data_IF_382251938422
#
_entry.id   IF_382251938422
#
_cell.length_a   1.000
_cell.length_b   1.000
_cell.length_c   1.000
_cell.angle_alpha   90.00
_cell.angle_beta   90.00
_cell.angle_gamma   90.00
#
_symmetry.space_group_name_H-M   'P 1'
#
loop_
_entity.id
_entity.type
_entity.pdbx_description
1 polymer ?
#
# COMPACT_ATOMS: atom_id res chain seq x y z
N UNK A 1 -6.30 27.08 1.56
CA UNK A 1 -5.84 25.77 1.61
C UNK A 1 -7.33 24.89 1.56
N UNK A 2 -7.50 23.19 0.81
CA UNK A 2 -8.71 23.26 1.03
C UNK A 2 -8.50 21.63 1.28
N UNK A 3 -9.01 21.03 2.34
CA UNK A 3 -8.80 19.44 2.70
C UNK A 3 -9.90 18.59 2.02
N UNK A 4 -8.91 17.43 1.53
CA UNK A 4 -9.43 16.44 0.61
C UNK A 4 -9.48 14.95 1.27
N UNK A 5 -10.64 14.68 1.79
CA UNK A 5 -10.65 13.14 2.10
C UNK A 5 -10.73 12.36 0.70
N UNK A 6 -9.97 11.05 0.68
CA UNK A 6 -10.62 10.17 -0.76
C UNK A 6 -11.65 9.02 0.41
N UNK A 7 -12.98 8.52 -0.05
CA UNK A 7 -13.07 7.47 0.51
C UNK A 7 -13.18 6.57 -1.08
N UNK A 8 -12.30 5.36 -0.24
CA UNK A 8 -11.91 4.79 -1.14
C UNK A 8 -12.23 2.98 -1.29
N UNK A 9 -13.36 2.45 0.08
CA UNK A 9 -13.86 1.31 0.24
C UNK A 9 -14.33 1.33 1.46
N UNK A 10 -15.89 0.53 1.32
CA UNK A 10 -16.77 0.67 2.10
C UNK A 10 -16.29 -1.03 2.98
N UNK A 11 -16.70 -1.03 4.41
CA UNK A 11 -16.11 -2.13 5.14
C UNK A 11 -17.48 -2.33 5.52
N UNK A 12 -18.17 -3.03 4.17
CA UNK A 12 -19.73 -3.52 3.97
C UNK A 12 -20.79 -3.60 5.12
N UNK A 13 -21.42 -2.75 5.19
CA UNK A 13 -23.04 -3.04 5.47
C UNK A 13 -23.12 -4.04 6.57
N UNK A 14 -22.84 -3.43 7.81
CA UNK A 14 -23.66 -3.36 9.43
C UNK A 14 -23.40 -1.77 9.89
N UNK A 15 -24.93 -1.72 9.60
CA UNK A 15 -25.24 -0.86 10.44
C UNK A 15 -25.08 0.86 9.51
N UNK A 16 -26.44 1.49 9.25
CA UNK A 16 -26.66 2.66 9.26
C UNK A 16 -26.18 3.54 10.66
N UNK A 17 -25.54 3.20 11.30
CA UNK A 17 -25.09 3.85 12.70
C UNK A 17 -23.60 4.94 12.23
N UNK A 18 -23.68 6.45 12.38
CA UNK A 18 -22.35 6.95 12.43
C UNK A 18 -21.63 6.99 13.41
N UNK A 19 -20.37 6.00 12.98
CA UNK A 19 -19.26 5.94 14.21
C UNK A 19 -18.83 4.63 14.19
N UNK A 20 -19.24 3.28 13.56
CA UNK A 20 -18.79 2.30 13.47
C UNK A 20 -17.48 1.40 12.79
N UNK A 21 -17.17 2.49 12.14
CA UNK A 21 -16.27 2.18 11.33
C UNK A 21 -14.48 2.77 11.03
N UNK A 22 -13.32 2.23 11.02
CA UNK A 22 -12.04 3.03 10.96
C UNK A 22 -12.05 3.73 9.71
N UNK A 23 -12.54 3.35 8.81
CA UNK A 23 -12.75 4.69 7.57
C UNK A 23 -13.51 5.40 7.78
N UNK A 24 -15.07 5.58 8.75
CA UNK A 24 -16.01 6.45 9.19
C UNK A 24 -15.48 7.02 10.37
N UNK A 25 -13.97 6.68 10.96
CA UNK A 25 -13.60 7.13 12.06
C UNK A 25 -12.84 8.03 11.64
N UNK A 26 -11.37 7.77 10.23
CA UNK A 26 -10.68 8.92 10.09
C UNK A 26 -11.57 9.94 9.22
N UNK A 27 -12.32 9.75 8.48
CA UNK A 27 -12.90 10.72 7.97
C UNK A 27 -13.49 11.63 8.79
N UNK A 28 -14.04 11.17 9.82
CA UNK A 28 -14.20 11.81 10.92
C UNK A 28 -13.25 13.13 11.64
N UNK A 29 -12.16 12.43 11.97
CA UNK A 29 -10.74 12.87 12.35
C UNK A 29 -10.41 14.34 11.55
N UNK A 30 -10.49 13.47 10.40
CA UNK A 30 -10.32 14.55 9.17
C UNK A 30 -10.76 15.93 9.07
N UNK A 31 -12.22 15.44 9.49
CA UNK A 31 -13.30 16.45 9.72
C UNK A 31 -13.09 17.96 10.71
N UNK A 32 -12.68 17.10 12.08
CA UNK A 32 -12.11 17.77 13.10
C UNK A 32 -11.19 18.37 12.79
N UNK A 33 -9.75 17.85 11.98
CA UNK A 33 -8.91 18.81 12.09
C UNK A 33 -9.29 19.80 10.90
N UNK A 34 -9.62 20.04 10.15
CA UNK A 34 -10.09 20.91 8.74
C UNK A 34 -10.90 21.68 9.51
N UNK A 35 -11.95 21.49 10.56
CA UNK A 35 -12.43 22.44 11.72
C UNK A 35 -11.87 23.24 12.35
N UNK A 36 -10.60 22.87 13.50
CA UNK A 36 -9.72 23.16 13.98
C UNK A 36 -8.48 24.27 13.48
N UNK A 37 -8.35 23.27 11.78
CA UNK A 37 -7.59 24.75 10.82
C UNK A 37 -8.44 25.80 10.11
N UNK A 38 -9.63 25.70 10.45
CA UNK A 38 -10.59 26.54 9.59
C UNK A 38 -10.49 26.71 8.29
N UNK A 39 -10.42 25.19 7.98
CA UNK A 39 -9.92 25.07 5.86
C UNK A 39 -11.46 24.22 5.69
N UNK A 40 -11.78 24.43 4.01
CA UNK A 40 -13.15 23.83 3.86
C UNK A 40 -12.21 22.34 3.72
N UNK A 41 -13.27 21.18 3.94
CA UNK A 41 -13.04 20.07 3.66
C UNK A 41 -14.13 19.10 2.84
N UNK A 42 -13.76 18.45 1.83
CA UNK A 42 -14.70 17.48 0.91
C UNK A 42 -14.34 16.30 1.32
N UNK A 43 -14.83 15.66 1.61
CA UNK A 43 -15.30 13.90 0.84
C UNK A 43 -15.23 13.50 -1.00
N UNK A 44 -14.31 13.02 -1.18
CA UNK A 44 -14.57 12.22 -2.69
C UNK A 44 -15.08 10.64 -2.79
N UNK A 45 -16.13 10.01 -3.15
CA UNK A 45 -15.99 9.02 -3.34
C UNK A 45 -15.43 8.22 -4.81
N UNK A 46 -13.92 7.51 -4.13
CA UNK A 46 -13.50 7.20 -5.40
C UNK A 46 -13.58 5.75 -5.05
N UNK A 47 -14.67 4.81 -4.20
CA UNK A 47 -14.77 3.37 -4.05
C UNK A 47 -14.46 2.46 -5.51
N UNK A 48 -15.17 2.77 -6.58
CA UNK A 48 -15.29 1.90 -7.71
C UNK A 48 -13.94 2.08 -8.24
N UNK A 49 -13.43 3.47 -8.55
CA UNK A 49 -12.07 3.67 -8.78
C UNK A 49 -11.14 3.19 -8.34
N UNK A 50 -11.14 2.72 -6.75
CA UNK A 50 -9.61 2.24 -5.96
C UNK A 50 -10.15 0.53 -6.35
N UNK A 51 -11.22 -0.02 -6.15
CA UNK A 51 -11.43 -1.01 -6.47
C UNK A 51 -11.10 -1.52 -7.79
N UNK A 52 -11.05 -1.09 -9.13
CA UNK A 52 -10.94 -1.46 -9.81
C UNK A 52 -9.38 -1.36 -10.52
N UNK A 53 -8.97 -0.14 -9.95
CA UNK A 53 -7.53 0.06 -10.56
C UNK A 53 -6.07 -0.64 -9.58
N UNK A 54 -6.37 -0.97 -7.87
CA UNK A 54 -5.57 -0.63 -6.63
C UNK A 54 -6.39 -2.52 -6.33
N UNK A 55 -7.72 -2.76 -6.26
CA UNK A 55 -8.01 -4.25 -5.25
C UNK A 55 -8.21 -5.09 -6.40
N UNK A 56 -8.59 -5.00 -7.24
CA UNK A 56 -8.61 -5.89 -8.83
C UNK A 56 -7.38 -6.48 -9.01
N UNK A 57 -6.33 -5.97 -9.42
CA UNK A 57 -5.21 -5.84 -9.86
C UNK A 57 -4.30 -6.57 -8.83
N UNK A 58 -4.09 -6.41 -7.41
CA UNK A 58 -3.83 -7.15 -6.67
C UNK A 58 -4.36 -8.37 -6.16
N UNK A 59 -5.91 -8.36 -6.13
CA UNK A 59 -6.00 -10.22 -6.16
C UNK A 59 -5.56 -10.74 -7.52
N UNK A 60 -5.64 -10.15 -8.49
CA UNK A 60 -4.71 -10.55 -9.92
C UNK A 60 -3.43 -10.71 -9.96
N UNK A 61 -2.67 -10.44 -9.58
CA UNK A 61 -1.46 -10.74 -8.73
C UNK A 61 -1.06 -11.92 -8.28
N UNK A 62 -1.81 -11.93 -7.13
CA UNK A 62 -1.82 -13.41 -6.02
C UNK A 62 -2.49 -14.55 -7.04
N UNK A 63 -3.32 -14.37 -7.77
CA UNK A 63 -3.89 -15.36 -9.06
C UNK A 63 -2.66 -15.83 -9.74
N UNK A 64 -1.75 -14.98 -10.05
CA UNK A 64 -0.35 -15.48 -10.95
C UNK A 64 0.79 -15.47 -9.85
N UNK A 65 0.69 -15.84 -8.91
CA UNK A 65 1.98 -16.57 -7.63
C UNK A 65 2.85 -14.77 -7.82
N UNK A 66 2.34 -13.49 -7.99
CA UNK A 66 2.93 -12.57 -7.96
C UNK A 66 2.59 -12.08 -6.28
N UNK A 67 3.34 -11.23 -5.84
CA UNK A 67 3.34 -10.47 -4.53
C UNK A 67 3.43 -8.84 -4.70
N UNK A 68 2.01 -8.37 -4.72
CA UNK A 68 1.87 -6.97 -5.30
C UNK A 68 2.39 -5.95 -4.08
N UNK A 69 2.59 -4.79 -4.43
CA UNK A 69 2.52 -3.51 -3.76
C UNK A 69 1.72 -3.07 -4.15
N UNK A 70 0.38 -2.65 -3.13
CA UNK A 70 -1.01 -2.43 -3.65
C UNK A 70 -0.97 -0.28 -3.28
N UNK A 71 0.37 -0.06 -2.80
CA UNK A 71 0.44 1.20 -2.51
C UNK A 71 1.16 2.32 -3.87
N UNK A 72 2.01 1.52 -4.39
CA UNK A 72 2.40 1.86 -5.79
C UNK A 72 1.58 2.41 -6.72
N UNK A 73 0.38 0.99 -6.83
CA UNK A 73 -0.69 1.35 -7.42
C UNK A 73 -1.50 2.33 -7.41
N UNK A 74 -1.91 2.58 -6.09
CA UNK A 74 -2.49 3.83 -5.36
C UNK A 74 -2.22 5.17 -5.70
N UNK A 75 -1.38 5.01 -5.57
CA UNK A 75 -0.33 6.24 -6.28
C UNK A 75 0.09 6.85 -7.28
N UNK A 76 0.14 6.01 -8.36
CA UNK A 76 -0.13 6.10 -9.77
C UNK A 76 -1.19 6.34 -10.44
N UNK A 77 -2.44 5.53 -9.77
CA UNK A 77 -3.94 6.02 -10.33
C UNK A 77 -4.47 6.91 -9.51
N UNK A 78 -4.90 6.10 -8.45
CA UNK A 78 -6.17 7.20 -7.37
C UNK A 78 -5.54 8.12 -7.25
N UNK A 79 -4.02 8.55 -6.21
CA UNK A 79 -3.81 9.83 -5.44
C UNK A 79 -3.18 10.72 -6.43
N UNK A 80 -2.74 10.24 -7.49
CA UNK A 80 -2.23 11.16 -8.47
C UNK A 80 -2.57 11.44 -9.87
N UNK A 81 -3.53 10.62 -10.16
CA UNK A 81 -4.48 10.95 -11.72
C UNK A 81 -5.48 11.48 -11.12
N UNK A 82 -6.39 10.60 -10.40
CA UNK A 82 -7.96 10.77 -10.29
C UNK A 82 -8.03 12.51 -8.99
N UNK A 83 -7.21 12.44 -8.13
CA UNK A 83 -7.09 13.51 -7.09
C UNK A 83 -6.00 15.09 -7.83
N UNK A 84 -5.22 14.51 -8.71
CA UNK A 84 -4.93 15.90 -9.43
C UNK A 84 -5.56 16.55 -9.78
N UNK A 85 -6.20 15.60 -11.06
CA UNK A 85 -7.68 16.42 -11.64
C UNK A 85 -7.98 16.95 -10.88
N UNK A 86 -8.68 16.69 -9.96
CA UNK A 86 -9.75 17.48 -8.63
C UNK A 86 -9.03 18.55 -8.59
N UNK A 87 -7.81 18.42 -8.21
CA UNK A 87 -6.95 19.94 -7.41
C UNK A 87 -7.15 20.56 -8.81
N UNK A 88 -6.47 20.73 -10.00
CA UNK A 88 -6.91 20.94 -11.10
C UNK A 88 -8.16 21.83 -11.27
N UNK A 89 -9.23 20.86 -11.85
CA UNK A 89 -10.85 21.70 -11.53
C UNK A 89 -10.87 22.49 -10.24
N UNK A 90 -10.52 22.14 -9.26
CA UNK A 90 -10.92 23.37 -8.10
C UNK A 90 -9.72 24.36 -8.17
N UNK A 91 -9.12 24.72 -9.15
CA UNK A 91 -8.09 25.82 -9.52
C UNK A 91 -7.08 25.71 -8.55
N UNK A 92 -6.63 24.89 -7.88
CA UNK A 92 -5.57 24.77 -6.75
C UNK A 92 -4.41 25.22 -7.57
N UNK A 93 -3.37 25.45 -6.65
CA UNK A 93 -1.83 25.79 -7.25
C UNK A 93 -0.84 25.06 -7.03
N UNK A 94 -1.38 23.60 -6.45
CA UNK A 94 -0.43 22.48 -6.32
C UNK A 94 -1.58 21.65 -5.28
N UNK A 95 -1.23 20.14 -5.44
CA UNK A 95 -1.62 19.25 -4.35
C UNK A 95 -0.41 18.41 -3.31
N UNK A 96 -1.25 18.66 -2.16
CA UNK A 96 0.01 18.82 -0.69
C UNK A 96 -0.32 17.17 -0.06
N UNK A 97 0.58 16.51 -0.05
CA UNK A 97 0.09 15.18 1.07
C UNK A 97 1.25 14.85 2.00
N UNK A 98 0.72 13.97 2.88
CA UNK A 98 1.37 14.00 4.14
C UNK A 98 2.75 12.52 4.18
N UNK A 99 2.89 12.51 2.67
CA UNK A 99 4.16 11.76 2.44
C UNK A 99 5.68 11.91 3.18
N UNK A 100 6.14 11.03 3.72
CA UNK A 100 7.83 11.60 3.85
C UNK A 100 8.75 11.49 2.82
N UNK A 101 8.55 12.48 2.02
CA UNK A 101 9.59 12.69 0.90
C UNK A 101 9.99 14.26 0.79
N UNK A 102 11.24 14.52 0.35
CA UNK A 102 11.66 15.60 0.02
C UNK A 102 11.25 15.83 -1.51
N UNK A 103 10.43 17.47 -2.28
CA UNK A 103 10.93 17.69 -3.06
C UNK A 103 11.18 19.36 -2.86
N UNK A 104 12.28 19.54 -4.16
CA UNK A 104 12.64 20.77 -4.29
C UNK A 104 12.74 21.06 -5.87
N UNK A 105 12.53 22.65 -5.84
CA UNK A 105 13.10 23.47 -7.33
C UNK A 105 14.47 22.77 -7.56
N UNK A 106 14.79 21.82 -9.20
CA UNK A 106 15.80 21.38 -9.53
C UNK A 106 16.05 21.96 -10.72
N UNK A 107 16.36 23.61 -11.35
CA UNK A 107 16.35 23.73 -12.76
C UNK A 107 14.84 24.52 -13.29
N UNK A 108 14.36 24.07 -14.31
CA UNK A 108 13.30 24.16 -14.50
C UNK A 108 11.98 23.66 -13.90
N UNK A 109 12.39 22.54 -13.24
CA UNK A 109 11.33 21.16 -12.64
C UNK A 109 11.75 20.91 -11.10
N UNK A 110 10.64 20.52 -10.17
CA UNK A 110 10.90 19.88 -9.32
C UNK A 110 11.53 18.73 -9.13
N UNK A 111 12.44 18.18 -7.98
CA UNK A 111 12.73 16.84 -8.05
C UNK A 111 12.29 15.98 -6.58
N UNK A 112 12.22 14.92 -6.69
CA UNK A 112 11.89 14.39 -5.76
C UNK A 112 13.16 13.61 -5.22
N UNK A 113 13.47 13.73 -3.75
CA UNK A 113 14.90 13.24 -2.87
C UNK A 113 14.04 12.43 -1.50
N UNK A 114 14.90 11.40 -1.02
CA UNK A 114 14.56 10.79 0.24
C UNK A 114 14.32 12.05 1.44
N UNK A 115 13.35 11.85 2.09
CA UNK A 115 13.09 12.99 3.58
C UNK A 115 14.22 12.75 4.37
N UNK A 116 14.39 13.43 5.35
CA UNK A 116 14.85 13.79 6.37
C UNK A 116 14.70 12.50 7.46
N UNK A 117 13.75 12.24 7.87
CA UNK A 117 13.51 10.71 8.28
C UNK A 117 13.73 9.47 7.55
N UNK A 118 14.61 8.99 7.65
CA UNK A 118 15.02 7.61 6.87
C UNK A 118 14.03 6.43 7.39
N UNK A 119 14.00 6.30 8.39
CA UNK A 119 12.64 5.47 8.91
C UNK A 119 11.31 5.50 8.69
N UNK A 120 11.06 6.58 8.00
CA UNK A 120 10.29 6.62 7.33
C UNK A 120 9.93 6.98 5.80
N UNK A 121 10.90 6.66 4.83
CA UNK A 121 11.55 6.69 3.89
C UNK A 121 10.08 6.55 2.82
N UNK A 122 9.11 7.46 2.20
CA UNK A 122 7.55 6.74 1.12
C UNK A 122 8.79 7.04 -0.13
N UNK A 123 9.56 7.52 -0.46
CA UNK A 123 10.19 7.51 -1.84
C UNK A 123 9.94 6.64 -3.00
N UNK A 124 10.30 5.33 -2.28
CA UNK A 124 9.87 3.98 -2.99
C UNK A 124 8.75 4.04 -3.68
N UNK A 125 7.58 4.27 -3.06
CA UNK A 125 6.13 3.88 -3.33
C UNK A 125 5.66 5.37 -4.55
N UNK A 126 6.40 6.00 -4.51
CA UNK A 126 6.17 7.28 -5.55
C UNK A 126 7.18 6.98 -6.69
N UNK A 127 7.83 5.69 -7.45
CA UNK A 127 8.63 5.94 -8.42
C UNK A 127 8.20 6.25 -9.76
N UNK A 128 6.90 5.70 -9.85
CA UNK A 128 6.22 5.73 -11.20
C UNK A 128 6.10 7.39 -11.90
N UNK A 129 5.70 7.93 -10.71
CA UNK A 129 4.87 9.90 -10.52
C UNK A 129 6.00 10.56 -11.97
N UNK A 130 5.11 10.82 -12.71
CA UNK A 130 5.44 11.49 -14.03
C UNK A 130 5.81 13.02 -13.71
N UNK A 131 6.76 13.43 -14.24
CA UNK A 131 7.32 15.01 -14.18
C UNK A 131 6.38 15.70 -14.20
N UNK A 132 5.32 15.82 -14.65
CA UNK A 132 4.34 17.02 -14.61
C UNK A 132 3.36 16.65 -13.61
N UNK A 133 3.10 15.61 -12.73
CA UNK A 133 2.75 15.36 -11.36
C UNK A 133 3.76 16.02 -10.80
N UNK A 134 4.77 15.50 -10.69
CA UNK A 134 6.27 16.04 -9.30
C UNK A 134 6.01 17.31 -9.28
N UNK A 135 5.87 18.48 -10.36
CA UNK A 135 6.03 19.70 -10.27
C UNK A 135 4.89 20.42 -9.67
N UNK A 136 3.72 19.67 -9.59
CA UNK A 136 2.51 20.18 -8.90
C UNK A 136 2.33 19.79 -7.56
N UNK A 137 3.23 17.79 -7.32
CA UNK A 137 2.92 18.25 -5.84
C UNK A 137 3.75 18.79 -4.97
N UNK A 138 3.26 18.36 -3.13
CA UNK A 138 3.89 19.13 -2.41
C UNK A 138 4.20 18.17 -1.03
N UNK A 139 5.26 18.17 -0.35
CA UNK A 139 5.27 16.91 0.50
C UNK A 139 6.13 17.54 2.08
N UNK A 140 5.22 18.13 2.72
CA UNK A 140 5.60 19.42 3.85
C UNK A 140 6.22 18.67 5.16
N UNK A 141 6.43 17.12 5.04
CA UNK A 141 6.80 16.59 6.02
C UNK A 141 7.91 16.10 5.74
N UNK A 142 8.60 15.89 4.41
CA UNK A 142 9.69 15.45 3.93
C UNK A 142 11.22 16.03 4.67
N UNK A 143 11.15 17.44 5.87
CA UNK A 143 12.00 17.82 6.00
C UNK A 143 12.16 18.35 7.60
N UNK A 144 11.06 17.25 8.29
CA UNK A 144 10.64 16.86 8.99
C UNK A 144 10.70 15.59 9.81
N UNK A 145 11.27 15.44 11.62
CA UNK A 145 11.34 14.27 11.45
C UNK A 145 9.53 13.32 12.40
N UNK A 146 9.23 12.31 12.10
CA UNK A 146 7.97 12.07 13.03
C UNK A 146 7.66 12.21 14.37
N UNK A 147 8.68 12.79 15.25
CA UNK A 147 8.40 13.07 16.67
C UNK A 147 7.90 14.51 16.50
N UNK A 148 9.02 15.34 15.74
CA UNK A 148 8.48 16.90 15.26
C UNK A 148 7.40 17.23 14.68
N UNK A 149 6.73 16.31 13.71
CA UNK A 149 5.39 16.11 13.13
C UNK A 149 4.28 16.04 14.34
N UNK A 150 4.68 15.30 15.29
CA UNK A 150 3.43 14.96 16.24
C UNK A 150 3.27 15.59 17.41
N UNK A 151 4.77 16.70 17.76
CA UNK A 151 4.84 18.02 18.27
C UNK A 151 4.07 18.64 17.82
N UNK A 152 4.18 19.00 16.49
CA UNK A 152 3.20 20.34 15.96
C UNK A 152 2.01 20.07 16.05
N UNK A 153 1.49 18.99 15.47
CA UNK A 153 0.19 17.99 15.89
C UNK A 153 -0.38 18.70 17.05
N UNK A 154 0.15 18.58 18.32
CA UNK A 154 -0.29 18.44 19.53
C UNK A 154 -0.03 20.19 20.04
N UNK A 155 0.71 21.12 19.73
CA UNK A 155 1.22 22.36 19.46
C UNK A 155 -0.42 23.00 19.04
N UNK A 156 -0.83 22.27 17.90
CA UNK A 156 -1.80 23.13 16.99
C UNK A 156 -2.89 22.34 17.19
N UNK A 157 -3.30 21.31 18.66
CA UNK A 157 -4.33 21.07 19.15
C UNK A 157 -5.31 20.21 18.29
N UNK A 158 -4.53 19.49 17.57
CA UNK A 158 -5.55 18.68 16.30
C UNK A 158 -5.12 17.20 17.45
N UNK A 159 -6.69 16.54 16.91
CA UNK A 159 -6.82 15.32 17.68
C UNK A 159 -6.15 14.18 17.58
N UNK A 160 -5.68 14.47 16.33
CA UNK A 160 -4.68 12.94 15.94
C UNK A 160 -3.35 12.76 15.96
N UNK A 161 -2.56 13.76 17.19
CA UNK A 161 -0.98 14.04 17.45
C UNK A 161 -0.48 13.06 17.81
N UNK A 162 -1.34 12.14 18.81
CA UNK A 162 -0.97 10.87 19.49
C UNK A 162 -1.63 9.85 18.63
N UNK A 163 -2.30 9.78 17.55
CA UNK A 163 -2.94 8.41 16.88
C UNK A 163 -1.53 8.16 16.32
N UNK A 164 -1.65 6.55 16.45
CA UNK A 164 -0.59 5.37 15.80
C UNK A 164 -0.91 5.39 14.48
N UNK A 165 0.25 5.35 13.39
CA UNK A 165 0.38 5.33 12.35
C UNK A 165 -0.43 4.21 11.64
N UNK A 166 -1.08 4.43 10.40
CA UNK A 166 -2.10 3.10 9.88
C UNK A 166 -0.39 2.07 9.30
N UNK A 167 -0.61 1.02 9.63
CA UNK A 167 0.21 -0.65 9.32
C UNK A 167 -0.50 -1.21 8.49
N UNK A 168 0.11 -2.17 7.71
CA UNK A 168 -0.60 -2.82 6.66
C UNK A 168 -1.44 -2.11 5.25
N UNK A 169 -1.84 -3.10 4.61
CA UNK A 169 -2.46 -2.70 3.55
C UNK A 169 -3.86 -1.98 4.03
N UNK A 170 -4.12 -0.97 3.14
CA UNK A 170 -5.23 0.17 3.39
C UNK A 170 -6.51 -0.69 3.46
N UNK A 171 -6.77 -1.43 2.32
CA UNK A 171 -8.09 -2.42 2.82
C UNK A 171 -8.10 -3.51 3.41
N UNK A 172 -7.13 -3.86 4.17
CA UNK A 172 -7.01 -4.94 4.67
C UNK A 172 -7.02 -4.74 6.00
N UNK A 173 -8.17 -3.92 6.93
CA UNK A 173 -8.40 -3.37 8.29
C UNK A 173 -8.49 -4.92 9.21
N UNK A 174 -9.23 -5.44 8.62
CA UNK A 174 -9.26 -7.18 9.29
C UNK A 174 -9.09 -8.07 8.96
N UNK A 175 -8.22 -8.86 9.57
CA UNK A 175 -8.33 -10.38 9.21
C UNK A 175 -6.59 -10.23 8.49
N UNK A 176 -6.56 -11.36 7.02
CA UNK A 176 -5.20 -11.82 6.85
C UNK A 176 -5.39 -11.19 5.21
N UNK A 177 -4.67 -10.76 4.55
CA UNK A 177 -4.95 -9.97 3.33
C UNK A 177 -5.57 -11.39 2.23
N UNK A 178 -4.77 -12.61 2.71
CA UNK A 178 -5.35 -13.77 2.49
C UNK A 178 -6.97 -14.35 2.18
N UNK A 179 -7.53 -13.28 3.22
CA UNK A 179 -9.26 -13.32 2.77
C UNK A 179 -10.20 -12.62 2.42
N UNK A 180 -8.79 -11.55 1.50
CA UNK A 180 -9.61 -10.34 0.53
C UNK A 180 -9.40 -10.95 -0.87
N UNK A 181 -8.23 -11.60 -1.03
CA UNK A 181 -7.82 -12.48 -2.15
C UNK A 181 -8.89 -13.91 -2.45
N UNK A 182 -9.06 -14.70 -1.31
CA UNK A 182 -9.87 -15.73 -1.57
C UNK A 182 -11.05 -15.38 -1.54
N UNK A 183 -11.69 -14.03 -1.34
CA UNK A 183 -13.24 -13.82 -1.52
C UNK A 183 -13.47 -13.57 -3.05
N UNK A 184 -12.48 -12.31 -3.46
CA UNK A 184 -12.40 -11.84 -4.83
C UNK A 184 -11.70 -13.04 -6.18
N UNK A 185 -11.44 -13.99 -5.82
CA UNK A 185 -10.70 -14.72 -6.68
C UNK A 185 -10.86 -16.31 -5.79
N UNK A 186 -11.88 -16.89 -5.98
CA UNK A 186 -12.24 -18.18 -5.32
C UNK A 186 -11.34 -19.35 -5.78
N UNK A 187 -10.69 -18.92 -6.54
CA UNK A 187 -10.32 -20.13 -7.68
C UNK A 187 -8.67 -20.19 -6.71
N UNK A 188 -7.72 -19.58 -6.71
CA UNK A 188 -6.86 -18.96 -6.04
C UNK A 188 -6.32 -20.66 -4.58
N UNK A 189 -7.43 -20.60 -4.34
CA UNK A 189 -7.79 -22.10 -3.31
C UNK A 189 -7.36 -23.14 -4.25
N UNK A 190 -5.94 -23.32 -4.43
CA UNK A 190 -5.99 -24.31 -5.45
C UNK A 190 -4.31 -25.19 -4.28
N UNK A 191 -4.78 -26.22 -3.93
CA UNK A 191 -4.11 -27.21 -2.87
C UNK A 191 -3.01 -27.70 -4.16
N UNK A 192 -1.61 -27.38 -3.40
CA UNK A 192 -0.76 -28.14 -4.10
C UNK A 192 0.36 -29.01 -3.45
N UNK A 193 1.72 -28.97 -3.72
CA UNK A 193 2.19 -29.16 -3.02
C UNK A 193 3.84 -28.11 -2.94
N UNK A 194 4.58 -28.67 -1.66
CA UNK A 194 5.68 -27.63 -1.03
C UNK A 194 7.26 -28.90 -1.84
N UNK A 195 7.68 -28.29 -2.51
CA UNK A 195 9.36 -29.87 -3.36
C UNK A 195 9.88 -28.66 -2.62
N UNK A 196 10.93 -29.70 -2.56
CA UNK A 196 12.42 -28.75 -2.27
C UNK A 196 13.52 -28.74 -4.05
N UNK A 197 14.15 -28.19 -3.78
CA UNK A 197 14.94 -27.45 -5.25
C UNK A 197 15.59 -28.96 -5.89
N UNK A 198 15.65 -30.26 -5.49
CA UNK A 198 16.36 -31.64 -5.68
C UNK A 198 15.34 -32.41 -6.09
N UNK A 199 13.43 -31.78 -6.25
CA UNK A 199 12.48 -32.57 -6.56
C UNK A 199 12.07 -33.59 -5.06
N UNK A 200 12.40 -33.45 -4.16
CA UNK A 200 11.68 -34.00 -3.03
C UNK A 200 10.75 -33.65 -2.49
N UNK A 201 9.39 -34.16 -2.77
CA UNK A 201 7.92 -33.40 -1.86
C UNK A 201 8.39 -33.64 -0.56
N UNK A 202 8.38 -32.00 0.19
CA UNK A 202 8.35 -32.15 1.64
C UNK A 202 6.92 -31.75 2.40
N UNK A 203 5.97 -31.55 1.81
CA UNK A 203 4.67 -31.37 2.08
C UNK A 203 3.62 -31.04 1.13
N UNK A 204 2.34 -30.70 1.52
CA UNK A 204 1.50 -29.91 1.26
C UNK A 204 1.20 -28.30 1.76
N UNK A 205 0.37 -27.80 0.68
CA UNK A 205 -0.06 -26.46 0.90
C UNK A 205 -1.82 -25.77 0.40
N UNK A 206 -2.21 -24.91 1.16
CA UNK A 206 -3.67 -25.03 0.66
C UNK A 206 -4.12 -23.56 -0.33
N UNK A 207 -2.79 -22.85 -0.80
CA UNK A 207 -2.46 -22.16 -2.04
C UNK A 207 -1.58 -21.68 -2.06
N UNK A 208 -1.10 -21.07 -3.52
CA UNK A 208 0.29 -20.08 -3.41
C UNK A 208 0.33 -18.69 -3.15
N UNK A 209 -1.02 -18.31 -3.11
CA UNK A 209 -1.36 -17.06 -2.50
C UNK A 209 -0.64 -16.67 -1.21
N UNK A 210 -0.35 -17.93 -0.17
CA UNK A 210 -0.07 -17.88 0.98
C UNK A 210 1.87 -17.32 1.39
N UNK A 211 2.11 -17.68 -0.35
CA UNK A 211 3.41 -17.63 -0.35
C UNK A 211 4.33 -16.55 -1.17
N UNK A 212 5.66 -15.85 -0.88
CA UNK A 212 6.19 -15.23 -1.47
C UNK A 212 7.63 -15.50 -1.69
N UNK A 213 8.59 -15.40 -2.51
CA UNK A 213 9.83 -15.63 -2.65
C UNK A 213 10.63 -14.82 -1.76
N UNK A 214 11.66 -15.75 -1.40
CA UNK A 214 12.12 -15.62 0.09
C UNK A 214 11.63 -15.70 1.33
N UNK A 215 10.26 -16.18 1.35
CA UNK A 215 10.01 -15.84 2.65
C UNK A 215 10.41 -17.46 3.37
N UNK A 216 10.94 -17.64 4.40
CA UNK A 216 11.23 -18.60 5.38
C UNK A 216 10.45 -18.94 6.12
N UNK A 217 9.24 -17.91 7.44
CA UNK A 217 8.51 -18.21 8.01
C UNK A 217 6.96 -18.90 7.12
N UNK A 218 6.54 -19.68 8.11
CA UNK A 218 5.24 -20.66 7.87
C UNK A 218 5.04 -20.93 6.65
N UNK A 219 6.52 -21.53 5.88
CA UNK A 219 6.44 -23.06 5.00
C UNK A 219 5.05 -24.31 5.49
N UNK A 220 5.08 -24.41 6.76
CA UNK A 220 4.84 -25.86 6.82
C UNK A 220 5.36 -26.86 7.02
N UNK A 221 6.63 -26.96 6.86
CA UNK A 221 7.64 -28.06 6.37
C UNK A 221 9.09 -27.73 7.51
N UNK A 222 9.01 -29.14 8.33
CA UNK A 222 10.15 -28.95 9.16
C UNK A 222 11.14 -30.16 8.41
N UNK A 223 12.55 -29.46 8.43
CA UNK A 223 13.73 -29.78 8.02
C UNK A 223 14.51 -29.28 8.61
N UNK A 224 15.53 -30.35 8.81
CA UNK A 224 16.52 -29.57 9.69
C UNK A 224 17.86 -28.61 9.42
N UNK A 225 17.63 -27.92 8.50
CA UNK A 225 17.81 -26.51 7.75
C UNK A 225 17.09 -26.17 7.26
N UNK A 226 17.23 -24.41 7.49
CA UNK A 226 16.28 -23.17 7.16
C UNK A 226 16.00 -23.22 5.67
N UNK A 227 14.71 -23.53 4.93
CA UNK A 227 14.37 -23.18 3.83
C UNK A 227 13.71 -21.69 3.58
N UNK A 228 13.62 -21.30 2.41
CA UNK A 228 13.50 -20.05 1.87
C UNK A 228 12.38 -20.74 0.52
N UNK A 229 11.24 -20.08 0.30
CA UNK A 229 10.88 -20.15 -1.03
C UNK A 229 11.28 -19.72 -2.39
N UNK A 230 11.68 -19.95 -2.93
CA UNK A 230 12.26 -20.10 -4.49
C UNK A 230 11.78 -19.47 -5.53
N UNK A 231 11.22 -20.34 -5.77
CA UNK A 231 10.29 -20.57 -7.02
C UNK A 231 8.53 -20.71 -6.61
N UNK A 232 7.31 -20.05 -7.24
CA UNK A 232 6.21 -20.34 -7.44
C UNK A 232 5.44 -20.47 -8.30
N UNK A 233 5.29 -22.34 -8.56
CA UNK A 233 4.88 -22.44 -10.14
C UNK A 233 3.75 -22.47 -9.75
N UNK A 234 2.88 -21.54 -10.20
CA UNK A 234 1.15 -21.52 -10.51
C UNK A 234 1.02 -22.67 -11.31
N UNK A 235 1.15 -22.95 -12.62
CA UNK A 235 0.57 -23.97 -13.23
C UNK A 235 0.87 -25.32 -13.23
N UNK A 236 1.35 -25.48 -12.00
CA UNK A 236 1.51 -26.91 -11.37
C UNK A 236 1.08 -26.65 -10.19
N UNK A 237 0.98 -25.81 -9.44
CA UNK A 237 0.31 -25.92 -7.98
C UNK A 237 1.66 -26.37 -6.98
N UNK A 238 2.87 -25.69 -7.47
CA UNK A 238 4.13 -26.08 -6.72
C UNK A 238 4.66 -25.17 -6.21
N UNK A 239 5.05 -24.74 -4.55
CA UNK A 239 6.30 -24.01 -3.95
C UNK A 239 7.23 -24.73 -3.83
N UNK A 240 8.09 -24.18 -4.52
CA UNK A 240 9.66 -24.40 -4.20
C UNK A 240 10.48 -23.84 -3.39
N UNK A 241 11.06 -24.67 -2.73
CA UNK A 241 11.64 -24.63 -1.61
C UNK A 241 13.52 -25.00 -1.67
N UNK A 242 14.44 -24.40 -1.11
CA UNK A 242 15.54 -24.52 -1.22
C UNK A 242 16.36 -23.78 0.09
N UNK A 243 17.90 -23.73 -0.12
CA UNK A 243 18.38 -22.93 0.94
C UNK A 243 18.92 -21.74 0.40
N UNK A 244 19.26 -20.67 1.44
CA UNK A 244 18.95 -19.16 1.11
C UNK A 244 20.02 -18.93 -0.44
N UNK A 245 21.05 -19.68 -0.76
CA UNK A 245 21.68 -19.35 -1.75
C UNK A 245 21.51 -19.23 -2.87
N UNK A 246 20.37 -19.72 -3.06
CA UNK A 246 19.48 -19.61 -4.57
C UNK A 246 18.35 -19.06 -4.51
N UNK A 247 17.99 -17.86 -3.68
CA UNK A 247 17.54 -16.78 -3.53
C UNK A 247 18.54 -15.60 -4.53
N UNK A 248 19.61 -15.67 -4.28
CA UNK A 248 20.46 -14.92 -5.52
C UNK A 248 20.35 -14.82 -6.49
N UNK A 249 20.46 -14.01 -7.53
CA UNK A 249 20.02 -13.29 -9.15
C UNK A 249 20.61 -11.58 -9.15
N UNK A 250 21.06 -12.20 -10.43
CA UNK A 250 21.59 -10.80 -11.08
C UNK A 250 21.10 -10.51 -11.67
N UNK A 251 19.55 -10.90 -12.49
CA UNK A 251 18.53 -10.67 -13.53
C UNK A 251 17.24 -10.27 -12.65
N UNK A 252 16.63 -9.24 -13.27
CA UNK A 252 15.08 -8.99 -12.81
C UNK A 252 14.68 -9.81 -13.70
N UNK A 253 13.31 -10.13 -13.20
CA UNK A 253 12.77 -11.26 -14.22
C UNK A 253 11.53 -10.18 -14.00
N UNK A 254 11.26 -9.31 -15.42
CA UNK A 254 9.75 -8.75 -15.72
C UNK A 254 8.55 -10.13 -15.49
N UNK A 255 7.59 -10.07 -14.38
CA UNK A 255 6.34 -10.95 -15.28
C UNK A 255 5.33 -9.73 -16.31
N UNK A 256 5.31 -9.94 -17.23
CA UNK A 256 4.76 -9.84 -18.57
C UNK A 256 3.33 -9.50 -18.29
#
# INVERSE_FOLDING_TARGET
MVGITLQLYDHGAATHRVGACCAGQDIEDARRVAETLGVPHYILDYEERFREAVINPFAESYAHGETPIPCVSCNQTVKFADLLETAYELGADALATGHYIRSRIRGAHRALFRPLDADRDQSYFLFATTQEQIDYLRFPLGDLSKERVREIAAEMGLVVANKHDSQDICFVSQGKYSDVITKLRPEVVNPGVIVHIDGQILGEHSGIFNYTVGQRRGIGVATGEALYVIYLDVENARVIVGPREMLETRKLFYVM
#
